data_IF_750113444759
#
_entry.id   IF_750113444759
#
_cell.length_a   1.000
_cell.length_b   1.000
_cell.length_c   1.000
_cell.angle_alpha   90.00
_cell.angle_beta   90.00
_cell.angle_gamma   90.00
#
_symmetry.space_group_name_H-M   'P 1'
#
loop_
_entity.id
_entity.type
_entity.pdbx_description
1 polymer ?
#
# COMPACT_ATOMS: atom_id res chain seq x y z
N UNK A 1 22.14 13.27 9.25
CA UNK A 1 20.11 13.71 9.07
C UNK A 1 19.76 12.48 8.83
N UNK A 2 18.59 11.67 9.04
CA UNK A 2 18.11 10.66 8.16
C UNK A 2 16.90 11.23 7.42
N UNK A 3 16.75 10.92 6.03
CA UNK A 3 15.58 11.48 5.69
C UNK A 3 14.31 11.79 6.40
N UNK A 4 14.66 11.04 7.49
CA UNK A 4 13.00 10.94 8.33
C UNK A 4 13.19 11.82 9.44
N UNK A 5 14.05 12.88 9.42
CA UNK A 5 14.70 13.34 10.82
C UNK A 5 13.30 14.36 10.80
N UNK A 6 12.81 14.46 12.10
CA UNK A 6 11.39 14.88 12.35
C UNK A 6 11.47 16.75 12.55
N UNK A 7 12.73 17.20 12.89
CA UNK A 7 12.77 18.49 13.12
C UNK A 7 13.02 19.32 11.76
N UNK A 8 13.64 18.54 10.72
CA UNK A 8 14.18 19.08 9.38
C UNK A 8 12.64 18.64 8.91
N UNK A 9 11.79 17.82 8.50
CA UNK A 9 10.36 17.29 8.02
C UNK A 9 9.47 18.80 8.70
N UNK A 10 9.50 18.79 9.75
CA UNK A 10 8.43 20.13 10.46
C UNK A 10 8.72 21.26 9.69
N UNK A 11 10.46 21.69 9.96
CA UNK A 11 10.91 23.13 8.97
C UNK A 11 10.75 23.28 7.75
N UNK A 12 10.26 22.13 7.05
CA UNK A 12 9.74 22.72 5.53
C UNK A 12 8.67 22.14 5.29
N UNK A 13 7.78 21.63 6.23
CA UNK A 13 6.13 21.42 6.32
C UNK A 13 5.58 23.07 5.93
N UNK A 14 4.64 22.83 5.45
CA UNK A 14 3.68 24.05 5.01
C UNK A 14 2.53 23.93 6.26
N UNK A 15 2.74 25.17 6.78
CA UNK A 15 1.74 25.54 7.75
C UNK A 15 0.37 25.30 7.97
N UNK A 16 -0.18 24.35 6.91
CA UNK A 16 -1.68 24.27 7.05
C UNK A 16 -1.94 23.18 7.22
N UNK A 17 -3.05 22.73 8.26
CA UNK A 17 -3.67 21.35 8.38
C UNK A 17 -4.17 20.51 6.91
N UNK A 18 -3.31 19.80 6.62
CA UNK A 18 -3.83 18.84 4.58
C UNK A 18 -5.46 18.39 4.88
N UNK A 19 -5.86 17.85 5.78
CA UNK A 19 -7.22 17.28 6.16
C UNK A 19 -7.95 18.51 6.96
N UNK A 20 -9.41 18.41 6.38
CA UNK A 20 -10.40 19.10 7.37
C UNK A 20 -11.43 17.97 8.38
N UNK A 21 -11.01 17.02 8.25
CA UNK A 21 -11.50 16.10 9.42
C UNK A 21 -11.11 15.08 9.60
N UNK A 22 -11.19 13.85 10.34
CA UNK A 22 -10.34 12.52 10.51
C UNK A 22 -10.56 11.11 9.82
N UNK A 23 -11.70 11.47 8.99
CA UNK A 23 -12.14 10.28 7.78
C UNK A 23 -10.70 10.59 6.74
N UNK A 24 -10.97 12.02 6.12
CA UNK A 24 -10.09 12.21 5.03
C UNK A 24 -8.67 11.77 5.26
N UNK A 25 -7.99 11.98 6.59
CA UNK A 25 -6.63 11.59 7.08
C UNK A 25 -7.01 10.13 7.26
N UNK A 26 -7.91 9.45 7.95
CA UNK A 26 -7.58 7.32 7.58
C UNK A 26 -7.57 6.96 6.35
N UNK A 27 -8.57 7.94 5.71
CA UNK A 27 -8.44 6.91 3.95
C UNK A 27 -7.61 7.58 3.27
N UNK A 28 -6.54 8.64 3.42
CA UNK A 28 -5.65 9.00 2.87
C UNK A 28 -4.44 7.80 3.13
N UNK A 29 -4.12 7.47 5.02
CA UNK A 29 -3.58 6.40 5.19
C UNK A 29 -3.43 4.97 4.69
N UNK A 30 -4.68 4.73 4.74
CA UNK A 30 -5.06 3.20 4.19
C UNK A 30 -5.06 2.82 2.39
N UNK A 31 -4.81 4.17 2.05
CA UNK A 31 -4.30 4.51 0.43
C UNK A 31 -3.27 3.95 0.25
N UNK A 32 -2.14 4.81 1.08
CA UNK A 32 -0.76 5.54 1.27
C UNK A 32 0.38 4.88 1.57
N UNK A 33 -0.07 5.01 2.68
CA UNK A 33 0.95 4.31 3.64
C UNK A 33 2.09 3.44 3.77
N UNK A 34 1.27 2.40 3.35
CA UNK A 34 1.94 0.96 2.64
C UNK A 34 3.24 1.15 1.77
N UNK A 35 2.79 2.53 0.67
CA UNK A 35 3.49 2.73 -0.35
C UNK A 35 4.11 3.83 -0.13
N UNK A 36 4.37 4.34 0.67
CA UNK A 36 4.44 5.80 0.74
C UNK A 36 6.53 5.78 1.33
N UNK A 37 7.33 6.14 1.00
CA UNK A 37 9.20 5.76 1.39
C UNK A 37 9.14 6.57 2.66
N UNK A 38 8.70 7.28 2.66
CA UNK A 38 9.03 8.13 4.38
C UNK A 38 7.69 7.95 5.52
N UNK A 39 7.36 6.77 4.80
CA UNK A 39 6.20 6.14 5.63
C UNK A 39 6.94 4.49 6.39
N UNK A 40 7.18 4.43 6.03
CA UNK A 40 8.38 3.28 5.73
C UNK A 40 8.71 2.43 7.32
N UNK A 41 9.75 3.31 8.06
CA UNK A 41 10.66 2.61 9.15
C UNK A 41 9.78 1.79 10.05
N UNK A 42 8.28 1.89 10.38
CA UNK A 42 7.63 1.23 11.32
C UNK A 42 7.35 -0.32 10.72
N UNK A 43 7.09 -0.43 9.11
CA UNK A 43 7.02 -1.09 8.33
C UNK A 43 8.26 -1.84 8.93
N UNK A 44 9.28 -1.79 8.82
CA UNK A 44 10.80 -2.46 8.81
C UNK A 44 10.97 -3.05 10.57
N UNK A 45 10.50 -2.74 11.22
CA UNK A 45 9.85 -3.41 12.18
C UNK A 45 11.29 -1.89 13.05
N UNK A 46 11.15 -0.80 12.64
CA UNK A 46 11.72 0.10 13.98
C UNK A 46 10.26 1.27 14.04
N UNK A 47 9.38 0.66 14.88
CA UNK A 47 8.12 1.22 15.06
C UNK A 47 8.81 2.30 16.19
N UNK A 48 10.01 2.45 16.68
CA UNK A 48 10.47 3.57 17.57
C UNK A 48 10.26 4.66 16.62
N UNK A 49 10.74 4.64 15.11
CA UNK A 49 11.17 5.77 14.17
C UNK A 49 9.65 6.07 13.48
N UNK A 50 8.47 5.39 13.97
CA UNK A 50 7.38 5.81 13.46
C UNK A 50 6.51 6.25 12.48
N UNK A 51 6.05 6.83 11.87
CA UNK A 51 5.34 7.44 10.39
C UNK A 51 5.40 9.14 10.57
N UNK A 52 6.80 9.97 10.39
CA UNK A 52 7.03 11.18 10.41
C UNK A 52 6.48 12.18 9.57
N UNK A 53 5.88 11.33 8.53
CA UNK A 53 4.69 12.68 7.65
C UNK A 53 3.47 12.65 7.73
N UNK A 54 2.78 11.52 8.66
CA UNK A 54 1.61 11.23 9.38
C UNK A 54 1.29 12.12 10.53
N UNK A 55 2.83 12.04 11.14
CA UNK A 55 3.09 12.82 12.60
C UNK A 55 2.89 14.10 12.56
N UNK A 56 3.18 14.92 11.31
CA UNK A 56 2.71 15.97 10.89
C UNK A 56 1.73 16.30 10.45
N UNK A 57 1.19 15.83 9.82
CA UNK A 57 -0.54 15.74 9.30
C UNK A 57 -1.57 15.85 10.75
N UNK A 58 -0.60 14.91 12.30
CA UNK A 58 -1.80 15.10 13.10
C UNK A 58 -1.22 16.12 13.79
N UNK A 59 -0.54 17.15 13.72
CA UNK A 59 0.45 18.43 14.31
C UNK A 59 -0.08 19.55 13.45
N UNK A 60 -1.02 19.01 12.63
CA UNK A 60 -2.08 20.30 11.53
C UNK A 60 -0.51 20.83 10.35
N UNK A 61 0.33 20.56 10.20
CA UNK A 61 1.28 20.74 9.21
C UNK A 61 1.24 19.14 7.87
N UNK A 62 0.90 20.17 6.55
CA UNK A 62 0.92 19.30 5.26
C UNK A 62 2.57 19.29 4.98
N UNK A 63 3.15 17.93 5.02
CA UNK A 63 4.66 17.87 4.43
C UNK A 63 4.78 18.34 3.23
N UNK A 64 5.72 18.40 3.27
CA UNK A 64 6.29 18.60 1.97
C UNK A 64 6.28 17.53 0.74
N UNK A 65 6.83 16.30 1.24
CA UNK A 65 6.76 15.51 0.37
C UNK A 65 5.11 14.91 -0.30
N UNK A 66 4.36 15.53 0.13
CA UNK A 66 2.96 15.20 -0.50
C UNK A 66 2.77 16.48 -1.48
N UNK A 67 2.41 16.03 -2.79
CA UNK A 67 1.87 16.68 -3.85
C UNK A 67 0.18 17.03 -3.82
N UNK A 68 0.00 17.89 -4.45
CA UNK A 68 -1.47 17.55 -4.58
C UNK A 68 -2.03 16.73 -5.74
N UNK A 69 -2.99 15.83 -5.44
CA UNK A 69 -3.23 14.83 -6.25
C UNK A 69 -4.87 15.11 -7.46
N UNK A 70 -4.73 15.06 -8.01
CA UNK A 70 -5.81 15.24 -9.26
C UNK A 70 -6.83 15.52 -8.62
N UNK A 71 -7.36 16.52 -9.25
CA UNK A 71 -8.75 17.40 -8.58
C UNK A 71 -9.90 17.41 -9.92
N UNK A 72 -11.36 17.28 -10.06
CA UNK A 72 -12.11 17.41 -11.31
C UNK A 72 -12.09 18.86 -11.34
N UNK A 73 -13.31 19.29 -12.79
CA UNK A 73 -13.39 20.40 -13.17
C UNK A 73 -13.79 21.47 -12.03
N UNK A 74 -14.83 20.47 -11.09
CA UNK A 74 -15.55 21.68 -9.46
C UNK A 74 -14.09 21.41 -8.42
N UNK A 75 -13.13 21.09 -8.78
CA UNK A 75 -12.02 21.12 -7.52
C UNK A 75 -11.87 19.74 -6.53
N UNK A 76 -12.92 19.16 -6.81
CA UNK A 76 -13.63 18.28 -5.95
C UNK A 76 -12.10 17.08 -5.96
N UNK A 77 -11.87 16.31 -4.84
CA UNK A 77 -11.07 15.10 -4.92
C UNK A 77 -11.54 13.69 -4.20
N UNK A 78 -11.27 12.58 -4.94
CA UNK A 78 -11.37 11.43 -4.00
C UNK A 78 -10.31 11.74 -2.89
N UNK A 79 -10.69 11.23 -1.37
CA UNK A 79 -9.93 10.89 -0.03
C UNK A 79 -8.81 10.41 0.05
N UNK A 80 -9.01 9.23 -0.95
CA UNK A 80 -7.42 8.74 -0.86
C UNK A 80 -6.91 9.28 -2.19
N UNK A 81 -6.49 10.24 -3.14
CA UNK A 81 -5.89 11.14 -3.97
C UNK A 81 -6.26 12.68 -3.45
N UNK A 82 -5.93 12.96 -2.41
CA UNK A 82 -6.37 14.23 -1.94
C UNK A 82 -4.76 15.05 -2.22
N UNK A 83 -4.00 13.49 -1.67
CA UNK A 83 -2.23 14.12 -1.98
C UNK A 83 -1.92 12.53 -1.99
N UNK A 84 -0.96 12.90 -3.13
CA UNK A 84 0.32 12.07 -3.44
C UNK A 84 1.48 12.64 -2.62
N UNK A 85 1.98 10.73 -2.58
CA UNK A 85 3.46 11.09 -2.42
C UNK A 85 4.62 11.64 -3.39
N UNK A 86 5.60 11.94 -2.98
CA UNK A 86 6.68 12.24 -4.10
C UNK A 86 7.31 11.10 -4.49
N UNK A 87 7.90 10.17 -3.39
CA UNK A 87 8.37 8.79 -3.55
C UNK A 87 7.19 7.73 -2.70
N UNK A 88 7.54 6.63 -3.96
CA UNK A 88 6.52 5.54 -3.83
C UNK A 88 7.67 4.31 -4.13
N UNK A 89 7.46 3.39 -3.03
CA UNK A 89 8.26 2.18 -3.28
C UNK A 89 7.91 1.33 -4.76
N UNK A 90 8.90 1.33 -5.38
CA UNK A 90 8.19 0.21 -6.95
C UNK A 90 8.18 -0.93 -6.45
N UNK A 91 6.90 -1.67 -7.60
CA UNK A 91 7.00 -3.03 -7.05
C UNK A 91 8.20 -3.91 -7.25
N UNK A 92 9.63 -3.80 -7.27
CA UNK A 92 10.91 -3.99 -7.34
C UNK A 92 11.61 -3.90 -6.28
N UNK A 93 10.91 -3.29 -5.24
CA UNK A 93 11.16 -2.98 -3.75
C UNK A 93 10.86 -4.40 -3.03
N UNK A 94 11.87 -4.92 -3.27
CA UNK A 94 11.93 -6.70 -2.45
C UNK A 94 11.32 -6.49 -1.36
N UNK A 95 10.45 -6.40 -0.89
CA UNK A 95 9.55 -7.00 0.83
C UNK A 95 10.17 -7.95 0.78
N UNK A 96 10.78 -8.36 1.81
CA UNK A 96 10.71 -10.18 2.17
C UNK A 96 9.47 -11.03 1.99
N UNK A 97 10.10 -11.69 0.64
CA UNK A 97 8.85 -13.10 0.45
C UNK A 97 8.22 -13.67 1.83
N UNK A 98 6.73 -13.59 1.64
CA UNK A 98 6.24 -14.12 2.68
C UNK A 98 6.69 -15.39 3.07
N UNK A 99 7.10 -15.36 4.86
CA UNK A 99 7.68 -16.28 4.75
C UNK A 99 6.74 -17.26 5.98
N UNK A 100 6.66 -18.55 6.08
CA UNK A 100 5.52 -18.96 7.09
C UNK A 100 5.98 -18.34 8.62
N UNK A 101 4.93 -17.83 9.03
CA UNK A 101 4.81 -17.46 10.44
C UNK A 101 4.91 -18.63 11.04
N UNK A 102 6.23 -18.73 12.44
CA UNK A 102 6.73 -19.72 13.25
C UNK A 102 5.16 -20.48 14.09
N UNK A 103 4.62 -21.35 14.32
CA UNK A 103 3.80 -22.06 15.37
C UNK A 103 4.10 -21.35 16.35
N UNK A 104 3.18 -19.99 16.85
CA UNK A 104 3.26 -20.25 18.12
C UNK A 104 3.20 -21.23 19.74
N UNK A 105 4.06 -20.96 20.84
CA UNK A 105 4.24 -22.35 21.85
C UNK A 105 2.80 -21.71 21.89
N UNK A 106 2.10 -23.07 22.48
CA UNK A 106 1.10 -23.74 23.10
C UNK A 106 -0.08 -23.71 21.79
N UNK A 107 -0.40 -23.28 21.24
CA UNK A 107 -1.12 -23.56 20.18
C UNK A 107 -1.11 -24.58 19.67
N UNK A 108 -2.15 -25.46 19.43
CA UNK A 108 -2.48 -27.06 18.66
C UNK A 108 -2.34 -26.80 17.58
N UNK A 109 -1.99 -27.49 16.42
CA UNK A 109 -2.07 -27.69 14.85
C UNK A 109 -3.77 -27.93 14.50
N UNK A 110 -3.80 -26.89 13.80
CA UNK A 110 -5.42 -27.54 13.12
C UNK A 110 -5.16 -28.53 11.92
N UNK A 111 -4.17 -28.74 11.35
CA UNK A 111 -3.83 -30.19 11.14
C UNK A 111 -2.24 -30.14 11.11
N UNK A 112 -1.86 -31.35 10.08
CA UNK A 112 -0.77 -32.07 9.72
C UNK A 112 -0.03 -30.87 8.84
N UNK A 113 1.09 -29.77 9.26
CA UNK A 113 1.62 -29.48 8.09
C UNK A 113 2.24 -29.71 6.99
N UNK A 114 2.90 -30.74 7.00
CA UNK A 114 3.87 -31.08 5.73
C UNK A 114 2.99 -31.48 4.29
N UNK A 115 1.71 -31.96 4.08
CA UNK A 115 1.18 -31.47 3.15
C UNK A 115 1.11 -30.13 2.25
N UNK A 116 1.11 -29.55 3.11
CA UNK A 116 0.86 -27.96 2.74
C UNK A 116 2.35 -27.13 2.43
N UNK A 117 3.14 -27.50 2.90
CA UNK A 117 4.91 -27.12 2.69
C UNK A 117 4.75 -26.88 1.58
N UNK A 118 5.05 -25.94 0.85
CA UNK A 118 5.97 -25.71 -0.44
C UNK A 118 4.82 -25.92 -1.99
N UNK A 119 3.24 -25.66 -1.59
CA UNK A 119 2.67 -26.00 -3.14
C UNK A 119 2.36 -24.35 -3.28
N UNK A 120 3.23 -24.14 -4.49
CA UNK A 120 2.84 -22.55 -4.86
C UNK A 120 1.93 -22.79 -5.48
N UNK A 121 0.93 -21.72 -4.82
CA UNK A 121 -0.35 -21.42 -5.13
C UNK A 121 -0.75 -21.32 -7.02
N UNK A 122 0.59 -21.29 -7.71
CA UNK A 122 0.12 -20.83 -9.42
C UNK A 122 0.88 -22.35 -9.28
N UNK A 123 0.78 -23.17 -9.74
CA UNK A 123 1.35 -24.28 -10.57
C UNK A 123 0.62 -24.20 -11.83
N UNK A 124 1.45 -23.44 -13.07
CA UNK A 124 1.45 -23.42 -14.35
C UNK A 124 0.28 -24.52 -14.82
N UNK A 125 -0.86 -24.39 -15.81
CA UNK A 125 -1.30 -25.57 -15.95
C UNK A 125 -0.39 -26.29 -16.81
N UNK A 126 -0.43 -27.76 -16.71
CA UNK A 126 0.83 -27.84 -17.55
C UNK A 126 0.09 -28.63 -18.61
N UNK A 127 -1.59 -28.68 -18.65
CA UNK A 127 -1.85 -29.50 -19.51
C UNK A 127 -2.66 -28.37 -20.58
N UNK A 128 -2.58 -28.18 -21.77
CA UNK A 128 -3.50 -26.94 -22.88
C UNK A 128 -4.92 -27.49 -22.36
N UNK A 129 -5.24 -26.35 -22.30
CA UNK A 129 -6.93 -26.20 -22.05
C UNK A 129 -7.46 -27.32 -23.20
N UNK A 130 -8.51 -28.60 -22.69
CA UNK A 130 -9.24 -28.83 -24.28
C UNK A 130 -9.79 -27.70 -24.56
N UNK A 131 -9.89 -27.53 -25.98
CA UNK A 131 -10.50 -26.90 -27.25
C UNK A 131 -11.92 -26.46 -27.20
N UNK A 132 -12.98 -26.76 -25.98
CA UNK A 132 -14.24 -26.75 -25.83
C UNK A 132 -14.84 -25.60 -25.13
N UNK A 133 -13.65 -24.81 -24.69
CA UNK A 133 -13.89 -23.06 -24.62
C UNK A 133 -13.62 -22.20 -25.86
N UNK A 134 -12.98 -22.75 -27.08
CA UNK A 134 -12.92 -22.17 -28.57
C UNK A 134 -14.47 -21.50 -29.49
N UNK A 135 -15.40 -22.55 -28.94
CA UNK A 135 -16.37 -22.45 -29.74
C UNK A 135 -17.63 -21.69 -28.88
N UNK A 136 -17.24 -19.92 -28.89
CA UNK A 136 -18.46 -18.94 -28.48
C UNK A 136 -17.84 -18.08 -29.77
N UNK A 137 -17.62 -17.90 -30.45
CA UNK A 137 -17.71 -17.28 -31.86
C UNK A 137 -19.21 -17.19 -32.02
N UNK A 138 -20.15 -16.75 -31.38
CA UNK A 138 -21.01 -15.60 -32.25
C UNK A 138 -20.92 -14.52 -33.27
N UNK A 139 -21.31 -15.04 -34.33
CA UNK A 139 -21.55 -14.41 -35.50
C UNK A 139 -22.67 -13.59 -35.26
N UNK A 140 -22.30 -12.23 -35.05
CA UNK A 140 -23.30 -11.09 -35.18
C UNK A 140 -23.79 -10.57 -36.44
N UNK A 141 -24.57 -10.18 -37.03
CA UNK A 141 -24.74 -10.28 -38.36
C UNK A 141 -24.45 -8.96 -39.11
N UNK A 142 -24.76 -8.40 -40.13
CA UNK A 142 -24.99 -7.60 -41.13
C UNK A 142 -23.77 -7.18 -41.89
N UNK A 143 -23.90 -6.92 -43.27
CA UNK A 143 -24.88 -6.84 -44.16
C UNK A 143 -24.78 -7.78 -45.46
#
# INVERSE_FOLDING_TARGET
MSPDDYDALFAESRDRRPFANGTEGYGWLDANCSTCIHEGPSRQGHEEQGCPLVLLALVGRTPAQWLDGPRDAEGRYGIADQYRCIEYRHENDAGPEPRPVPEPPGQLTLGPREPLEGVRMLTALTEPLPQVLAANHVTDGGE
#
